data_IF_874554479823
#
_entry.id   IF_874554479823
#
_cell.length_a   1.000
_cell.length_b   1.000
_cell.length_c   1.000
_cell.angle_alpha   90.00
_cell.angle_beta   90.00
_cell.angle_gamma   90.00
#
_symmetry.space_group_name_H-M   'P 1'
#
loop_
_entity.id
_entity.type
_entity.pdbx_description
1 polymer ?
#
# COMPACT_ATOMS: atom_id res chain seq x y z
N UNK A 1 59.48 117.01 -133.31
CA UNK A 1 59.97 116.51 -134.40
C UNK A 1 60.23 114.98 -133.85
N UNK A 2 60.44 114.97 -135.67
CA UNK A 2 60.21 113.07 -135.47
C UNK A 2 61.18 111.80 -134.90
N UNK A 3 61.03 110.79 -135.22
CA UNK A 3 62.07 109.90 -135.77
C UNK A 3 62.08 108.78 -134.36
N UNK A 4 61.44 107.12 -134.89
CA UNK A 4 62.31 105.92 -134.38
C UNK A 4 63.17 105.43 -135.31
N UNK A 5 64.13 103.87 -135.31
CA UNK A 5 63.13 102.92 -135.21
C UNK A 5 64.15 101.81 -134.30
N UNK A 6 63.33 100.46 -133.87
CA UNK A 6 63.93 99.12 -134.37
C UNK A 6 64.22 98.45 -132.78
N UNK A 7 63.29 97.02 -132.53
CA UNK A 7 63.40 95.77 -132.18
C UNK A 7 64.47 95.16 -130.76
N UNK A 8 64.07 94.36 -129.85
CA UNK A 8 63.86 92.97 -129.86
C UNK A 8 63.06 92.52 -128.93
N UNK A 9 63.31 91.03 -129.48
CA UNK A 9 62.20 89.83 -129.28
C UNK A 9 62.53 89.07 -128.04
N UNK A 10 63.21 89.09 -127.02
CA UNK A 10 63.89 88.32 -125.98
C UNK A 10 63.54 88.43 -124.56
N UNK A 11 62.44 89.08 -124.56
CA UNK A 11 62.29 89.38 -122.72
C UNK A 11 60.57 88.55 -122.65
N UNK A 12 59.92 88.11 -123.80
CA UNK A 12 58.86 87.63 -123.45
C UNK A 12 58.66 86.28 -123.19
N UNK A 13 59.81 85.43 -123.65
CA UNK A 13 59.93 84.21 -123.30
C UNK A 13 60.73 83.43 -122.21
N UNK A 14 61.49 84.63 -121.25
CA UNK A 14 61.74 84.58 -119.99
C UNK A 14 60.87 84.65 -118.73
N UNK A 15 59.97 85.44 -119.22
CA UNK A 15 58.86 85.48 -118.30
C UNK A 15 57.73 84.49 -118.19
N UNK A 16 57.31 83.89 -119.31
CA UNK A 16 56.82 82.44 -119.51
C UNK A 16 57.41 81.42 -119.15
N UNK A 17 58.62 81.75 -119.15
CA UNK A 17 59.08 80.25 -118.65
C UNK A 17 59.79 80.14 -117.01
N UNK A 18 59.13 81.65 -116.29
CA UNK A 18 59.64 81.86 -114.73
C UNK A 18 58.07 81.74 -114.57
N UNK A 19 57.18 81.69 -115.10
CA UNK A 19 55.38 81.43 -114.74
C UNK A 19 55.41 79.89 -114.48
N UNK A 20 55.45 79.70 -115.50
CA UNK A 20 55.74 77.39 -115.58
C UNK A 20 56.47 76.86 -114.17
N UNK A 21 57.36 77.69 -113.84
CA UNK A 21 58.63 77.12 -112.78
C UNK A 21 57.66 77.75 -111.59
N UNK A 22 56.98 78.75 -111.32
CA UNK A 22 56.30 79.43 -110.54
C UNK A 22 54.80 78.29 -110.19
N UNK A 23 53.99 77.91 -111.51
CA UNK A 23 52.99 77.47 -111.36
C UNK A 23 53.20 75.74 -111.15
N UNK A 24 54.33 75.07 -111.61
CA UNK A 24 54.69 73.72 -111.18
C UNK A 24 55.42 73.80 -109.39
N UNK A 25 55.68 74.81 -108.69
CA UNK A 25 56.22 75.10 -107.65
C UNK A 25 54.90 75.43 -106.99
N UNK A 26 53.61 75.70 -107.61
CA UNK A 26 52.54 76.15 -107.17
C UNK A 26 51.57 75.10 -106.83
N UNK A 27 51.96 73.99 -107.82
CA UNK A 27 51.08 72.72 -107.66
C UNK A 27 51.74 71.81 -107.04
N UNK A 28 53.04 71.48 -106.83
CA UNK A 28 53.89 70.78 -105.83
C UNK A 28 53.45 71.51 -104.67
N UNK A 29 53.37 72.81 -104.35
CA UNK A 29 52.54 73.40 -102.70
C UNK A 29 51.45 73.10 -102.34
N UNK A 30 50.40 72.53 -103.40
CA UNK A 30 48.88 72.55 -103.53
C UNK A 30 48.82 70.79 -102.95
N UNK A 31 49.68 70.06 -103.95
CA UNK A 31 49.99 68.30 -103.31
C UNK A 31 50.08 68.40 -102.16
N UNK A 32 51.38 69.21 -101.97
CA UNK A 32 52.09 68.95 -100.63
C UNK A 32 50.96 69.36 -99.58
N UNK A 33 50.47 70.54 -99.55
CA UNK A 33 49.08 71.22 -98.87
C UNK A 33 47.84 70.27 -98.71
N UNK A 34 47.53 69.52 -99.74
CA UNK A 34 46.64 68.37 -99.77
C UNK A 34 47.06 67.30 -99.17
N UNK A 35 48.24 66.67 -99.71
CA UNK A 35 48.54 65.58 -98.33
C UNK A 35 49.15 66.05 -96.80
N UNK A 36 49.47 67.02 -96.91
CA UNK A 36 49.13 67.73 -95.52
C UNK A 36 47.90 67.65 -94.47
N UNK A 37 46.95 68.14 -95.52
CA UNK A 37 45.64 67.89 -95.14
C UNK A 37 44.77 66.92 -94.68
N UNK A 38 45.33 65.88 -95.67
CA UNK A 38 44.70 64.54 -95.26
C UNK A 38 45.56 63.79 -94.62
N UNK A 39 47.02 63.96 -94.08
CA UNK A 39 47.43 63.00 -92.84
C UNK A 39 46.93 64.50 -91.22
N UNK A 40 46.44 65.47 -91.58
CA UNK A 40 46.03 66.45 -90.51
C UNK A 40 44.34 66.02 -90.70
N UNK A 41 43.86 65.22 -91.23
CA UNK A 41 42.39 64.46 -91.29
C UNK A 41 42.07 63.28 -90.22
N UNK A 42 43.63 62.27 -91.08
CA UNK A 42 43.30 61.48 -90.58
C UNK A 42 44.04 61.24 -89.21
N UNK A 43 45.13 61.98 -89.05
CA UNK A 43 45.69 62.30 -87.07
C UNK A 43 43.98 63.28 -86.46
N UNK A 44 43.17 63.64 -86.98
CA UNK A 44 42.39 64.25 -86.08
C UNK A 44 41.06 63.11 -85.90
N UNK A 45 41.02 62.00 -87.06
CA UNK A 45 40.45 61.08 -87.18
C UNK A 45 40.81 59.65 -85.88
N UNK A 46 42.14 59.80 -86.12
CA UNK A 46 42.54 59.05 -85.02
C UNK A 46 42.76 59.20 -83.63
N UNK A 47 42.90 60.32 -83.24
CA UNK A 47 42.44 61.32 -82.24
C UNK A 47 41.20 61.64 -81.58
N UNK A 48 40.17 61.30 -82.91
CA UNK A 48 38.45 61.18 -81.79
C UNK A 48 38.35 59.52 -81.92
N UNK A 49 38.99 58.40 -82.18
CA UNK A 49 39.11 57.49 -82.00
C UNK A 49 39.26 56.95 -80.75
N UNK A 50 40.51 57.48 -80.29
CA UNK A 50 41.41 57.22 -78.89
C UNK A 50 40.36 58.33 -77.88
N UNK A 51 40.09 59.87 -78.04
CA UNK A 51 39.06 60.63 -77.29
C UNK A 51 37.71 59.71 -77.19
N UNK A 52 36.91 58.77 -77.78
CA UNK A 52 35.87 57.84 -77.57
C UNK A 52 36.32 56.83 -76.57
N UNK A 53 37.42 55.91 -77.26
CA UNK A 53 38.29 54.47 -76.41
C UNK A 53 38.29 55.48 -74.87
N UNK A 54 39.18 56.39 -75.13
CA UNK A 54 39.32 57.15 -73.64
C UNK A 54 37.92 57.72 -72.63
N UNK A 55 37.06 57.91 -73.40
CA UNK A 55 35.78 58.50 -72.33
C UNK A 55 35.32 57.15 -72.32
N UNK A 56 34.98 55.66 -73.20
CA UNK A 56 34.35 54.79 -73.14
C UNK A 56 35.30 53.95 -71.60
N UNK A 57 36.61 53.86 -71.53
CA UNK A 57 36.91 53.52 -70.63
C UNK A 57 37.38 54.13 -69.25
N UNK A 58 36.64 55.55 -69.34
CA UNK A 58 36.46 56.13 -67.85
C UNK A 58 35.00 56.55 -67.47
N UNK A 59 34.24 55.94 -68.44
CA UNK A 59 32.65 55.38 -68.09
C UNK A 59 32.92 54.26 -67.25
N UNK A 60 33.63 53.34 -68.01
CA UNK A 60 34.05 51.85 -67.40
C UNK A 60 34.20 51.75 -66.13
N UNK A 61 35.26 52.77 -65.67
CA UNK A 61 36.72 52.96 -64.28
C UNK A 61 35.08 53.22 -63.46
N UNK A 62 34.38 54.38 -63.99
CA UNK A 62 33.50 55.30 -62.57
C UNK A 62 32.50 54.59 -62.85
N UNK A 63 32.05 53.07 -63.74
CA UNK A 63 30.94 52.11 -63.15
C UNK A 63 31.75 51.22 -61.79
N UNK A 64 33.39 50.94 -62.53
CA UNK A 64 34.08 49.88 -61.35
C UNK A 64 34.14 50.40 -60.44
N UNK A 65 34.08 51.78 -60.09
CA UNK A 65 34.50 52.19 -58.35
C UNK A 65 32.50 52.55 -57.93
N UNK A 66 32.09 52.86 -58.96
CA UNK A 66 30.16 52.51 -58.17
C UNK A 66 29.97 50.96 -57.50
N UNK A 67 30.48 50.16 -58.65
CA UNK A 67 30.44 48.59 -57.91
C UNK A 67 31.17 48.10 -56.74
N UNK A 68 31.58 48.78 -56.75
CA UNK A 68 33.23 48.50 -55.65
C UNK A 68 32.75 49.30 -54.27
N UNK A 69 32.24 50.33 -54.72
CA UNK A 69 31.97 51.31 -53.24
C UNK A 69 29.98 50.50 -52.98
N UNK A 70 29.45 50.31 -53.66
CA UNK A 70 28.14 49.32 -53.67
C UNK A 70 28.57 48.58 -53.23
N UNK A 71 29.40 47.05 -53.41
CA UNK A 71 29.79 46.30 -52.74
C UNK A 71 30.20 46.24 -51.46
N UNK A 72 31.33 47.41 -51.64
CA UNK A 72 31.94 47.66 -49.81
C UNK A 72 30.45 47.85 -48.95
N UNK A 73 29.98 48.51 -49.31
CA UNK A 73 28.46 49.48 -48.68
C UNK A 73 27.73 48.00 -48.16
N UNK A 74 27.53 47.08 -49.37
CA UNK A 74 26.74 45.85 -49.01
C UNK A 74 27.66 45.03 -47.84
N UNK A 75 28.60 44.58 -47.87
CA UNK A 75 29.49 43.74 -47.37
C UNK A 75 29.33 44.33 -45.80
N UNK A 76 29.91 45.69 -45.76
CA UNK A 76 29.39 46.57 -44.76
C UNK A 76 27.78 46.70 -43.68
N UNK A 77 26.65 46.34 -44.49
CA UNK A 77 25.75 46.51 -44.08
C UNK A 77 25.61 44.90 -43.63
N UNK A 78 26.23 43.90 -44.27
CA UNK A 78 25.85 42.55 -44.10
C UNK A 78 26.56 42.19 -42.95
N UNK A 79 27.59 42.84 -42.36
CA UNK A 79 28.15 42.60 -41.21
C UNK A 79 27.37 42.87 -39.82
N UNK A 80 27.18 43.97 -40.34
CA UNK A 80 26.29 44.89 -39.10
C UNK A 80 24.85 44.11 -38.87
N UNK A 81 24.26 43.38 -40.09
CA UNK A 81 23.27 42.69 -40.00
C UNK A 81 23.72 41.30 -39.21
N UNK A 82 24.69 40.64 -39.35
CA UNK A 82 25.03 39.62 -38.71
C UNK A 82 25.54 39.35 -37.51
N UNK A 83 26.01 40.68 -37.15
CA UNK A 83 26.17 41.21 -35.66
C UNK A 83 24.90 41.25 -34.93
N UNK A 84 24.45 42.21 -35.87
CA UNK A 84 22.68 42.90 -35.01
C UNK A 84 22.13 41.54 -34.78
N UNK A 85 21.34 40.50 -35.26
CA UNK A 85 21.31 38.69 -35.50
C UNK A 85 21.65 37.90 -34.30
N UNK A 86 23.14 38.02 -34.42
CA UNK A 86 23.79 37.25 -33.28
C UNK A 86 23.72 38.19 -31.54
N UNK A 87 23.88 39.65 -31.94
CA UNK A 87 23.22 40.41 -30.78
C UNK A 87 21.95 39.93 -29.84
N UNK A 88 20.86 39.96 -30.94
CA UNK A 88 19.51 39.44 -30.60
C UNK A 88 19.09 37.91 -30.22
N UNK A 89 19.95 37.42 -30.51
CA UNK A 89 20.00 35.60 -30.91
C UNK A 89 20.43 35.32 -29.00
N UNK A 90 21.66 36.20 -28.88
CA UNK A 90 22.21 36.19 -27.55
C UNK A 90 21.15 36.92 -25.93
N UNK A 91 20.81 37.81 -26.84
CA UNK A 91 19.41 38.40 -26.61
C UNK A 91 18.38 37.28 -25.83
N UNK A 92 18.25 36.91 -26.67
CA UNK A 92 16.64 36.41 -26.52
C UNK A 92 17.30 34.62 -25.71
N UNK A 93 18.11 34.22 -25.74
CA UNK A 93 18.49 33.16 -24.71
C UNK A 93 19.05 34.01 -23.14
N UNK A 94 19.13 34.88 -22.95
CA UNK A 94 19.57 35.60 -21.89
C UNK A 94 18.03 36.14 -21.15
N UNK A 95 17.43 36.57 -22.21
CA UNK A 95 15.90 36.42 -21.44
C UNK A 95 15.27 34.81 -21.11
N UNK A 96 15.74 34.04 -22.03
CA UNK A 96 15.02 32.14 -21.33
C UNK A 96 16.02 32.23 -20.21
N UNK A 97 16.83 32.31 -20.25
CA UNK A 97 17.82 32.09 -18.98
C UNK A 97 17.16 32.92 -17.81
N UNK A 98 17.21 34.44 -18.15
CA UNK A 98 16.83 34.97 -16.91
C UNK A 98 15.40 34.89 -16.21
N UNK A 99 14.03 34.00 -17.51
CA UNK A 99 12.87 34.17 -17.25
C UNK A 99 12.95 32.30 -16.04
N UNK A 100 13.45 31.56 -16.47
CA UNK A 100 14.03 30.00 -15.92
C UNK A 100 14.74 30.39 -13.98
N UNK A 101 15.60 31.32 -14.24
CA UNK A 101 15.74 31.32 -12.89
C UNK A 101 14.82 32.24 -12.06
N UNK A 102 13.89 33.08 -12.94
CA UNK A 102 13.31 34.03 -11.66
C UNK A 102 11.81 33.05 -11.64
N UNK A 103 11.90 31.92 -12.61
CA UNK A 103 10.79 30.81 -12.07
C UNK A 103 11.18 30.03 -10.88
N UNK A 104 12.36 29.29 -11.04
CA UNK A 104 13.15 28.79 -9.96
C UNK A 104 13.21 29.52 -8.16
N UNK A 105 13.47 30.66 -8.44
CA UNK A 105 13.42 31.69 -7.33
C UNK A 105 11.85 32.28 -6.90
N UNK A 106 10.84 32.03 -7.40
CA UNK A 106 9.59 32.08 -7.22
C UNK A 106 9.20 30.89 -6.35
N UNK A 107 9.87 29.70 -6.92
CA UNK A 107 9.05 28.22 -6.66
C UNK A 107 9.96 28.18 -4.80
N UNK A 108 11.53 28.62 -4.86
CA UNK A 108 12.24 28.25 -3.88
C UNK A 108 11.68 29.30 -2.61
N UNK A 109 10.96 30.50 -3.28
CA UNK A 109 10.44 31.89 -2.33
C UNK A 109 9.34 31.26 -1.66
N UNK A 110 8.25 30.40 -2.89
CA UNK A 110 6.67 29.61 -1.99
C UNK A 110 7.29 28.63 -1.62
N UNK A 111 8.36 27.62 -1.43
CA UNK A 111 9.18 26.92 -0.65
C UNK A 111 9.33 27.44 1.20
N UNK A 112 10.25 28.69 0.76
CA UNK A 112 9.92 29.23 2.33
C UNK A 112 9.35 29.76 2.96
N UNK A 113 7.85 29.97 2.13
CA UNK A 113 6.87 31.03 2.43
C UNK A 113 6.40 29.60 3.25
N UNK A 114 6.45 28.31 2.51
CA UNK A 114 5.13 27.87 3.38
C UNK A 114 5.82 26.88 4.70
N UNK A 115 7.33 26.74 4.84
CA UNK A 115 7.93 26.46 5.69
C UNK A 115 8.28 27.16 7.20
N UNK A 116 7.94 28.93 6.64
CA UNK A 116 8.22 29.77 7.91
C UNK A 116 7.43 29.48 8.68
N UNK A 117 5.86 29.04 8.93
CA UNK A 117 5.03 28.88 9.68
C UNK A 117 5.47 27.64 10.50
N UNK A 118 6.47 26.41 10.22
CA UNK A 118 6.82 26.03 10.95
C UNK A 118 7.65 26.27 12.07
N UNK A 119 8.66 27.20 11.12
CA UNK A 119 9.74 27.50 11.77
C UNK A 119 9.35 28.58 13.23
N UNK A 120 8.31 29.45 12.62
CA UNK A 120 8.02 30.33 14.02
C UNK A 120 7.13 29.89 14.97
N UNK A 121 6.25 28.73 14.76
CA UNK A 121 5.74 27.84 15.64
C UNK A 121 6.96 27.30 16.93
N UNK A 122 8.23 26.83 16.57
CA UNK A 122 9.75 26.23 16.66
C UNK A 122 9.93 26.99 17.49
N UNK A 123 9.92 28.57 16.86
CA UNK A 123 10.49 29.48 18.15
C UNK A 123 9.68 29.84 18.63
N UNK A 124 8.35 30.01 18.69
CA UNK A 124 7.03 29.89 19.87
C UNK A 124 7.25 29.19 21.29
N UNK A 125 7.30 27.86 20.48
CA UNK A 125 7.79 26.54 21.33
C UNK A 125 8.68 26.91 22.09
N UNK A 126 9.98 27.62 21.82
CA UNK A 126 11.52 27.28 22.18
C UNK A 126 11.25 28.72 23.29
N UNK A 127 10.64 29.28 22.65
CA UNK A 127 10.16 30.76 24.37
C UNK A 127 9.41 30.28 25.14
N UNK A 128 8.45 29.16 25.44
CA UNK A 128 7.72 28.74 26.00
C UNK A 128 8.46 27.63 26.73
N UNK A 129 9.50 27.00 26.61
CA UNK A 129 9.98 25.97 27.04
C UNK A 129 11.11 26.53 27.39
N UNK A 130 12.37 25.29 28.28
CA UNK A 130 13.62 25.82 28.80
C UNK A 130 14.80 25.53 27.84
N UNK A 131 14.46 25.16 26.78
CA UNK A 131 15.57 24.42 25.26
C UNK A 131 16.35 26.05 25.53
N UNK A 132 17.75 25.81 24.58
CA UNK A 132 18.58 26.99 24.07
C UNK A 132 18.31 26.93 22.77
N UNK A 133 18.27 25.70 22.23
CA UNK A 133 18.23 25.61 20.89
C UNK A 133 17.28 24.78 19.98
N UNK A 134 16.51 24.64 18.93
CA UNK A 134 15.94 24.40 18.75
C UNK A 134 15.96 22.67 18.10
N UNK A 135 17.22 22.65 18.13
CA UNK A 135 17.75 21.11 18.16
C UNK A 135 17.60 20.23 19.24
N UNK A 136 18.14 21.00 20.95
CA UNK A 136 17.47 20.16 21.95
C UNK A 136 15.99 20.07 22.00
N UNK A 137 15.01 20.72 21.49
CA UNK A 137 13.72 20.72 21.79
C UNK A 137 13.33 19.53 21.01
N UNK A 138 13.79 19.49 19.57
CA UNK A 138 13.75 18.63 18.59
C UNK A 138 13.90 17.23 19.05
N UNK A 139 15.30 17.27 19.56
CA UNK A 139 16.37 15.79 20.50
C UNK A 139 15.02 15.08 21.38
N UNK A 140 14.42 16.35 22.51
CA UNK A 140 14.00 15.71 23.40
C UNK A 140 12.68 15.49 22.79
N UNK A 141 11.75 16.28 22.34
CA UNK A 141 10.27 15.34 21.57
C UNK A 141 10.67 14.31 20.88
N UNK A 142 11.84 14.14 20.15
CA UNK A 142 12.15 12.03 19.78
C UNK A 142 12.42 11.62 20.50
N UNK A 143 13.37 12.20 21.88
CA UNK A 143 13.36 11.01 22.91
C UNK A 143 11.84 10.44 22.96
N UNK A 144 10.84 11.92 23.23
CA UNK A 144 9.83 11.01 24.26
C UNK A 144 8.80 10.31 23.50
N UNK A 145 8.83 11.00 21.91
CA UNK A 145 7.99 10.05 21.14
C UNK A 145 8.75 8.36 20.99
N UNK A 146 10.40 8.28 21.07
CA UNK A 146 10.97 6.82 21.59
C UNK A 146 10.61 6.46 22.69
N UNK A 147 10.58 7.17 23.98
CA UNK A 147 9.82 6.35 25.26
C UNK A 147 8.25 6.16 24.72
N UNK A 148 7.72 6.96 24.62
CA UNK A 148 6.26 6.65 24.54
C UNK A 148 5.94 5.31 23.52
N UNK A 149 6.62 5.39 22.59
CA UNK A 149 6.29 4.16 22.11
C UNK A 149 7.14 2.93 22.28
N UNK A 150 8.08 3.04 23.25
CA UNK A 150 8.61 1.90 24.36
C UNK A 150 7.16 1.65 25.35
N UNK A 151 6.81 2.66 25.84
CA UNK A 151 5.89 2.43 26.89
C UNK A 151 4.61 1.62 26.52
N UNK A 152 4.25 2.12 24.97
CA UNK A 152 2.83 1.53 24.76
C UNK A 152 3.53 0.04 24.30
N UNK A 153 4.68 -0.08 23.79
CA UNK A 153 5.07 -1.34 23.41
C UNK A 153 5.00 -2.39 24.69
N UNK A 154 5.27 -2.24 25.63
CA UNK A 154 5.32 -2.83 27.27
C UNK A 154 4.30 -2.55 27.89
N UNK A 155 3.02 -1.98 27.55
CA UNK A 155 1.64 -1.60 28.00
C UNK A 155 1.34 -3.08 27.33
N UNK A 156 1.42 -2.87 26.12
CA UNK A 156 0.51 -4.16 25.41
C UNK A 156 1.00 -5.40 25.21
N UNK A 157 2.24 -5.52 25.73
CA UNK A 157 2.53 -6.80 26.01
C UNK A 157 2.35 -7.07 27.71
N UNK A 158 2.18 -6.36 28.56
CA UNK A 158 1.53 -6.32 30.01
C UNK A 158 0.16 -7.04 29.90
N UNK A 159 -0.23 -6.27 29.32
CA UNK A 159 -1.56 -6.58 28.69
C UNK A 159 -2.23 -7.95 27.82
N UNK A 160 -1.54 -8.26 26.93
CA UNK A 160 -1.25 -9.16 26.45
C UNK A 160 -1.46 -10.76 27.17
N UNK A 161 -0.19 -10.38 28.79
CA UNK A 161 0.18 -11.56 29.33
C UNK A 161 -0.98 -11.82 30.41
N UNK A 162 -2.02 -10.57 30.77
CA UNK A 162 -3.29 -10.35 31.30
C UNK A 162 -4.52 -11.20 30.70
N UNK A 163 -4.43 -11.12 29.65
CA UNK A 163 -5.40 -11.51 28.81
C UNK A 163 -5.52 -13.24 28.37
N UNK A 164 -4.02 -13.42 28.34
CA UNK A 164 -3.51 -15.06 28.37
C UNK A 164 -3.64 -15.33 29.94
N UNK A 165 -3.71 -14.75 30.90
CA UNK A 165 -4.09 -15.50 32.53
C UNK A 165 -5.48 -15.80 32.68
N UNK A 166 -5.85 -14.48 31.90
CA UNK A 166 -7.50 -14.88 32.00
C UNK A 166 -8.06 -15.51 31.19
N UNK A 167 -7.51 -15.77 30.23
CA UNK A 167 -8.13 -16.56 29.30
C UNK A 167 -8.24 -18.22 30.28
N UNK A 168 -6.82 -18.41 30.68
CA UNK A 168 -5.72 -19.95 31.49
C UNK A 168 -7.28 -20.01 32.55
N UNK A 169 -7.35 -18.72 33.13
CA UNK A 169 -8.14 -18.95 34.51
C UNK A 169 -9.76 -19.12 34.08
N UNK A 170 -10.11 -18.94 32.97
CA UNK A 170 -11.47 -19.19 32.53
C UNK A 170 -11.46 -20.17 31.82
N UNK A 171 -10.66 -21.26 31.23
CA UNK A 171 -10.75 -22.47 31.05
C UNK A 171 -10.38 -23.76 32.17
N UNK A 172 -9.58 -23.02 33.16
CA UNK A 172 -9.63 -23.78 34.43
C UNK A 172 -10.85 -23.99 35.40
N UNK A 173 -11.82 -22.41 35.27
CA UNK A 173 -13.19 -22.22 36.06
C UNK A 173 -14.01 -23.38 35.38
N UNK A 174 -14.20 -23.75 34.30
CA UNK A 174 -14.60 -24.38 32.95
C UNK A 174 -14.53 -25.84 33.37
N UNK A 175 -13.12 -26.13 33.58
CA UNK A 175 -13.09 -27.37 33.61
C UNK A 175 -13.17 -28.16 34.79
N UNK A 176 -13.53 -26.98 36.16
CA UNK A 176 -13.69 -27.28 37.33
C UNK A 176 -14.91 -27.66 37.15
N UNK A 177 -16.02 -26.47 37.00
CA UNK A 177 -17.69 -26.66 36.73
C UNK A 177 -17.55 -28.21 36.07
N UNK A 178 -17.68 -28.24 34.98
CA UNK A 178 -17.26 -29.84 34.52
C UNK A 178 -17.07 -31.24 35.29
N UNK A 179 -15.80 -30.65 36.26
CA UNK A 179 -15.29 -31.37 36.69
C UNK A 179 -16.47 -31.71 37.97
N UNK A 180 -16.92 -30.71 38.57
CA UNK A 180 -17.51 -30.52 39.74
C UNK A 180 -19.29 -31.51 39.64
N UNK A 181 -19.54 -31.07 38.17
CA UNK A 181 -21.13 -31.87 37.61
C UNK A 181 -20.52 -32.81 37.54
N UNK A 182 -19.60 -33.71 37.09
CA UNK A 182 -19.47 -34.78 37.08
C UNK A 182 -19.29 -35.81 37.82
N UNK A 183 -18.66 -35.71 39.48
CA UNK A 183 -18.56 -35.54 40.66
C UNK A 183 -20.22 -35.60 41.27
N UNK A 184 -20.47 -34.45 41.19
CA UNK A 184 -22.40 -34.31 41.82
C UNK A 184 -23.29 -35.48 41.04
N UNK A 185 -23.09 -35.92 40.14
CA UNK A 185 -24.00 -36.96 39.26
C UNK A 185 -23.67 -38.00 39.50
N UNK A 186 -21.98 -38.61 39.67
CA UNK A 186 -21.77 -39.89 40.71
C UNK A 186 -22.29 -39.73 41.67
N UNK A 187 -22.31 -39.08 42.57
CA UNK A 187 -22.49 -39.19 43.74
C UNK A 187 -23.98 -38.83 44.56
N UNK A 188 -24.62 -38.93 43.01
CA UNK A 188 -26.70 -38.67 43.07
C UNK A 188 -26.46 -40.31 42.45
N UNK A 189 -26.10 -40.46 41.83
CA UNK A 189 -26.14 -41.79 41.50
C UNK A 189 -26.43 -43.34 42.75
N UNK A 190 -24.61 -43.10 43.22
CA UNK A 190 -24.79 -43.47 44.65
C UNK A 190 -25.66 -43.64 45.45
N UNK A 191 -26.28 -42.06 45.68
CA UNK A 191 -27.54 -42.06 46.34
C UNK A 191 -28.34 -42.87 46.40
N UNK A 192 -28.58 -43.34 45.05
CA UNK A 192 -29.96 -43.66 44.40
C UNK A 192 -29.66 -45.02 44.94
N UNK A 193 -28.65 -45.28 44.39
CA UNK A 193 -28.20 -47.05 44.47
C UNK A 193 -28.25 -47.44 45.72
N UNK A 194 -27.80 -46.70 46.95
CA UNK A 194 -27.96 -47.04 48.15
C UNK A 194 -28.92 -46.77 49.43
N UNK A 195 -30.16 -46.08 48.36
CA UNK A 195 -31.41 -45.74 48.85
C UNK A 195 -32.40 -46.88 48.50
N UNK A 196 -32.13 -47.33 47.20
CA UNK A 196 -32.67 -49.08 46.96
C UNK A 196 -32.48 -50.16 47.18
N UNK A 197 -30.73 -50.28 47.64
CA UNK A 197 -30.52 -51.18 48.18
C UNK A 197 -31.68 -51.20 50.26
N UNK A 198 -31.37 -50.02 50.82
CA UNK A 198 -32.26 -49.46 52.08
C UNK A 198 -33.45 -50.41 51.85
N UNK A 199 -34.49 -49.61 50.58
CA UNK A 199 -35.66 -50.10 50.71
C UNK A 199 -35.48 -51.44 50.45
N UNK A 200 -34.77 -52.32 49.62
CA UNK A 200 -34.75 -53.61 49.66
C UNK A 200 -34.73 -54.38 50.85
N UNK A 201 -33.66 -53.80 51.78
CA UNK A 201 -33.25 -54.43 52.71
C UNK A 201 -33.72 -54.41 54.16
N UNK A 202 -34.80 -53.52 54.03
CA UNK A 202 -36.24 -52.84 54.82
C UNK A 202 -37.09 -53.65 54.53
N UNK A 203 -37.44 -54.41 53.57
CA UNK A 203 -38.86 -54.99 52.76
C UNK A 203 -38.32 -56.35 53.50
N UNK A 204 -37.67 -56.86 53.05
CA UNK A 204 -36.97 -58.05 53.61
C UNK A 204 -36.58 -58.06 55.19
N UNK A 205 -36.47 -57.13 56.14
CA UNK A 205 -36.27 -57.12 57.18
C UNK A 205 -37.84 -57.71 57.88
N UNK A 206 -38.79 -56.76 57.33
CA UNK A 206 -40.34 -56.78 57.27
C UNK A 206 -40.84 -58.03 57.11
N UNK A 207 -40.38 -58.77 56.10
CA UNK A 207 -40.71 -60.21 55.64
C UNK A 207 -40.53 -61.18 57.22
N UNK A 208 -39.27 -61.01 57.38
CA UNK A 208 -38.40 -62.07 57.96
C UNK A 208 -39.35 -61.15 59.44
N UNK A 209 -39.60 -60.00 60.35
CA UNK A 209 -40.01 -59.92 61.49
C UNK A 209 -41.51 -60.59 61.31
N UNK A 210 -42.18 -60.44 60.40
CA UNK A 210 -43.63 -61.12 60.08
C UNK A 210 -43.36 -62.59 59.98
N UNK A 211 -42.41 -63.40 59.97
CA UNK A 211 -42.48 -64.82 59.62
C UNK A 211 -41.61 -65.38 60.98
N UNK A 212 -41.00 -64.73 61.83
CA UNK A 212 -40.71 -64.84 63.12
C UNK A 212 -42.16 -64.40 64.02
N UNK A 213 -42.59 -63.99 64.00
CA UNK A 213 -43.74 -63.35 64.45
C UNK A 213 -44.77 -64.77 64.38
N UNK A 214 -45.18 -64.87 63.68
CA UNK A 214 -46.31 -65.50 62.81
C UNK A 214 -45.13 -67.45 63.90
N UNK A 215 -44.40 -67.53 63.50
CA UNK A 215 -43.68 -68.92 64.13
C UNK A 215 -43.56 -69.02 65.58
N UNK A 216 -43.48 -68.23 66.46
CA UNK A 216 -43.59 -67.73 67.52
C UNK A 216 -45.19 -67.88 68.07
N UNK A 217 -46.12 -66.88 67.16
CA UNK A 217 -47.38 -67.75 67.74
C UNK A 217 -47.62 -69.43 67.33
N UNK A 218 -47.25 -69.98 66.54
CA UNK A 218 -47.14 -71.27 65.77
C UNK A 218 -46.78 -71.85 67.21
N UNK A 219 -45.59 -71.70 67.38
CA UNK A 219 -44.75 -72.58 68.39
C UNK A 219 -45.56 -72.02 69.83
N UNK A 220 -46.00 -71.30 70.75
CA UNK A 220 -46.95 -70.83 71.58
C UNK A 220 -48.04 -71.54 71.61
N UNK A 221 -49.17 -71.70 70.27
CA UNK A 221 -50.25 -72.35 70.13
C UNK A 221 -49.71 -74.23 70.65
N UNK A 222 -49.16 -74.33 69.64
CA UNK A 222 -48.17 -75.56 69.59
C UNK A 222 -48.38 -76.08 70.97
N UNK A 223 -47.31 -75.53 72.07
CA UNK A 223 -46.81 -75.76 73.37
C UNK A 223 -48.14 -75.71 74.07
N UNK A 224 -49.32 -74.86 74.15
CA UNK A 224 -51.02 -74.73 74.43
C UNK A 224 -51.40 -76.53 73.79
N UNK A 225 -51.38 -76.81 72.69
CA UNK A 225 -52.36 -77.78 72.31
C UNK A 225 -51.33 -79.15 73.31
N UNK A 226 -50.10 -78.86 73.32
CA UNK A 226 -49.30 -80.06 73.93
C UNK A 226 -50.08 -80.42 75.11
N UNK A 227 -49.97 -79.48 76.20
CA UNK A 227 -49.92 -79.03 77.31
C UNK A 227 -51.57 -78.98 77.51
N UNK A 228 -53.16 -78.87 76.84
CA UNK A 228 -53.94 -79.09 76.86
C UNK A 228 -54.28 -80.83 76.92
N UNK A 229 -53.68 -81.29 75.75
CA UNK A 229 -53.56 -83.28 75.38
C UNK A 229 -52.90 -84.08 76.60
N UNK A 230 -51.50 -83.51 77.33
CA UNK A 230 -51.28 -84.25 78.29
C UNK A 230 -52.01 -83.86 79.36
N UNK A 231 -52.58 -82.73 79.84
CA UNK A 231 -53.76 -82.54 80.99
C UNK A 231 -54.77 -83.40 80.95
N UNK A 232 -55.23 -83.63 79.36
CA UNK A 232 -56.24 -84.30 78.95
C UNK A 232 -55.86 -86.05 79.16
N UNK A 233 -55.16 -86.14 78.81
CA UNK A 233 -54.21 -87.68 79.01
C UNK A 233 -54.29 -88.43 80.91
N UNK A 234 -53.61 -87.63 81.00
CA UNK A 234 -53.05 -87.63 82.97
C UNK A 234 -55.00 -87.73 83.32
N UNK A 235 -55.67 -86.82 82.85
CA UNK A 235 -57.29 -87.21 83.29
C UNK A 235 -57.48 -88.50 83.77
N UNK A 236 -57.70 -89.04 81.92
CA UNK A 236 -57.70 -90.22 81.16
C UNK A 236 -57.46 -91.51 81.67
N UNK A 237 -55.79 -91.63 81.92
CA UNK A 237 -55.11 -92.43 81.81
C UNK A 237 -55.21 -92.98 83.63
N UNK A 238 -55.58 -92.00 84.43
CA UNK A 238 -55.93 -92.17 86.09
C UNK A 238 -57.34 -92.67 86.11
N UNK A 239 -58.01 -92.93 85.25
CA UNK A 239 -59.40 -93.89 85.41
C UNK A 239 -59.46 -94.74 84.51
N UNK A 240 -58.56 -95.13 83.69
CA UNK A 240 -58.22 -96.47 83.11
C UNK A 240 -56.75 -97.59 83.37
N UNK A 241 -56.74 -98.15 84.53
CA UNK A 241 -55.63 -98.90 84.89
C UNK A 241 -55.22 -100.02 83.63
N UNK A 242 -53.99 -99.22 82.78
CA UNK A 242 -53.33 -99.48 82.01
C UNK A 242 -51.74 -99.06 81.83
N UNK A 243 -51.33 -100.30 81.49
CA UNK A 243 -49.31 -100.60 82.11
C UNK A 243 -48.44 -99.69 80.71
N UNK A 244 -49.10 -99.03 80.13
CA UNK A 244 -48.01 -98.15 79.31
C UNK A 244 -48.13 -96.79 79.56
N UNK A 245 -46.91 -96.42 79.79
CA UNK A 245 -46.65 -94.21 80.42
C UNK A 245 -45.95 -93.98 79.18
N UNK A 246 -47.16 -93.59 78.13
CA UNK A 246 -46.43 -92.59 76.83
C UNK A 246 -44.96 -91.91 77.54
N UNK A 247 -44.79 -91.51 76.11
CA UNK A 247 -44.02 -90.15 76.54
C UNK A 247 -44.49 -88.88 76.47
N UNK A 248 -44.13 -87.91 77.66
CA UNK A 248 -44.65 -86.57 77.68
C UNK A 248 -44.46 -85.91 76.99
N UNK A 249 -43.67 -85.92 75.33
CA UNK A 249 -43.70 -85.11 74.57
C UNK A 249 -44.39 -85.67 73.01
N UNK A 250 -44.86 -87.02 73.17
CA UNK A 250 -45.74 -87.75 71.96
C UNK A 250 -47.11 -87.53 72.27
N UNK A 251 -47.30 -86.47 71.77
CA UNK A 251 -48.90 -85.19 71.49
C UNK A 251 -49.83 -86.34 70.82
N UNK A 252 -49.26 -86.77 70.04
CA UNK A 252 -50.42 -87.25 68.82
C UNK A 252 -50.84 -88.58 69.67
N UNK A 253 -49.65 -89.98 70.17
CA UNK A 253 -50.37 -90.93 71.25
C UNK A 253 -51.09 -91.01 72.06
N UNK A 254 -50.81 -89.65 72.99
CA UNK A 254 -51.75 -89.34 73.93
C UNK A 254 -53.06 -88.61 73.65
N UNK A 255 -53.30 -87.95 72.52
CA UNK A 255 -54.50 -87.31 71.74
C UNK A 255 -55.18 -88.85 71.20
N UNK A 256 -54.35 -89.78 70.81
CA UNK A 256 -55.27 -91.10 70.35
C UNK A 256 -55.74 -91.95 71.05
N UNK A 257 -55.03 -92.34 72.63
CA UNK A 257 -55.40 -92.57 73.84
C UNK A 257 -56.87 -91.83 73.97
N UNK A 258 -56.67 -90.78 74.54
CA UNK A 258 -57.85 -89.27 74.76
C UNK A 258 -59.26 -89.91 74.32
N UNK A 259 -58.98 -89.86 72.63
CA UNK A 259 -60.15 -90.52 71.80
C UNK A 259 -60.15 -91.95 72.16
N UNK A 260 -60.08 -92.65 72.16
CA UNK A 260 -60.10 -93.97 72.08
C UNK A 260 -61.32 -94.05 73.60
N UNK A 261 -60.33 -93.24 74.82
CA UNK A 261 -61.57 -93.08 75.66
C UNK A 261 -62.74 -92.58 76.08
N UNK A 262 -62.61 -91.63 75.37
CA UNK A 262 -64.30 -90.38 74.67
C UNK A 262 -65.27 -91.55 74.00
N UNK A 263 -64.38 -92.50 72.97
CA UNK A 263 -65.32 -93.47 72.34
C UNK A 263 -65.68 -94.40 73.20
N UNK A 264 -64.76 -94.85 73.89
CA UNK A 264 -65.07 -96.63 74.84
C UNK A 264 -66.12 -95.87 75.64
N UNK A 265 -66.35 -94.63 76.30
CA UNK A 265 -67.30 -93.68 76.96
C UNK A 265 -68.43 -93.91 76.36
N UNK A 266 -68.63 -93.47 75.14
CA UNK A 266 -69.62 -92.80 74.46
C UNK A 266 -70.74 -94.49 73.81
N UNK A 267 -69.65 -95.42 73.57
CA UNK A 267 -69.94 -96.93 73.53
C UNK A 267 -70.55 -97.13 74.59
N UNK A 268 -70.32 -97.32 75.75
CA UNK A 268 -71.13 -97.27 77.39
C UNK A 268 -72.10 -96.76 77.37
N UNK A 269 -72.11 -95.11 77.14
CA UNK A 269 -73.44 -95.02 77.19
C UNK A 269 -74.10 -95.74 76.42
N UNK A 270 -74.21 -95.73 75.03
CA UNK A 270 -74.73 -96.04 73.78
C UNK A 270 -75.45 -97.55 74.41
N UNK A 271 -74.66 -98.28 75.12
CA UNK A 271 -75.13 -99.64 75.52
C UNK A 271 -75.87 -99.59 76.69
N UNK A 272 -76.19 -98.64 77.13
CA UNK A 272 -76.76 -98.23 77.93
C UNK A 272 -78.48 -97.59 77.81
N UNK A 273 -78.72 -97.51 76.69
CA UNK A 273 -80.05 -97.27 76.56
C UNK A 273 -80.59 -98.45 75.32
#
# INVERSE_FOLDING_TARGET
MAGGPLRDSSFALFDMQKKRQEEEELDTKIQERRQILESLQQRTDELHVKMKKARDLHLSFDMFLKEEDADRAAQKAEKERKEVLHLEAKLERLKLVHAELMERKQEQQCWIQRHCVYRDLLVRMLRMTKFDDVQELTGHIQSLLHFQDHFYKRENKAHEQVDQLKESLLTLEDNHCLLWLQKNHQMSQLHIEIEKMRSEALSWERQWNHIQETAAKKTLLLGRIKMATLNLYEMTDDMVEGDETLNINDTEKQLDKVKMFIQDYEDCIVKQH
#
